data_IF_550093329081
#
_entry.id   IF_550093329081
#
_cell.length_a   1.000
_cell.length_b   1.000
_cell.length_c   1.000
_cell.angle_alpha   90.00
_cell.angle_beta   90.00
_cell.angle_gamma   90.00
#
_symmetry.space_group_name_H-M   'P 1'
#
loop_
_entity.id
_entity.type
_entity.pdbx_description
1 polymer ?
#
# COMPACT_ATOMS: atom_id res chain seq x y z
N UNK A 1 -25.63 -62.38 -21.74
CA UNK A 1 -24.47 -62.41 -20.69
C UNK A 1 -25.06 -61.42 -19.94
N UNK A 2 -26.03 -61.46 -19.20
CA UNK A 2 -26.55 -60.36 -18.33
C UNK A 2 -27.26 -61.49 -17.02
N UNK A 3 -26.97 -62.51 -16.66
CA UNK A 3 -27.90 -63.33 -15.92
C UNK A 3 -26.86 -63.47 -14.65
N UNK A 4 -26.05 -63.23 -14.13
CA UNK A 4 -25.10 -63.90 -12.93
C UNK A 4 -24.46 -62.38 -12.35
N UNK A 5 -25.58 -61.35 -12.01
CA UNK A 5 -25.30 -60.38 -11.25
C UNK A 5 -25.65 -60.62 -9.63
N UNK A 6 -24.43 -61.26 -8.95
CA UNK A 6 -24.57 -61.18 -7.11
C UNK A 6 -25.59 -60.20 -6.49
N UNK A 7 -26.79 -60.43 -5.71
CA UNK A 7 -27.45 -59.90 -5.22
C UNK A 7 -26.57 -58.72 -4.24
N UNK A 8 -25.76 -59.47 -3.57
CA UNK A 8 -25.07 -59.26 -2.52
C UNK A 8 -24.29 -58.07 -2.76
N UNK A 9 -23.53 -58.07 -4.15
CA UNK A 9 -22.92 -57.01 -4.94
C UNK A 9 -23.38 -55.42 -5.15
N UNK A 10 -25.09 -55.15 -5.10
CA UNK A 10 -25.38 -54.79 -5.30
C UNK A 10 -26.38 -53.41 -4.40
N UNK A 11 -26.26 -54.30 -3.00
CA UNK A 11 -26.52 -53.52 -1.67
C UNK A 11 -24.99 -52.65 -1.69
N UNK A 12 -23.93 -53.22 -1.48
CA UNK A 12 -22.61 -52.25 -1.11
C UNK A 12 -22.57 -51.16 -2.19
N UNK A 13 -23.00 -51.30 -2.92
CA UNK A 13 -22.77 -49.90 -4.54
C UNK A 13 -24.26 -49.06 -4.59
N UNK A 14 -25.11 -49.81 -3.75
CA UNK A 14 -25.97 -48.50 -3.28
C UNK A 14 -25.90 -47.80 -2.05
N UNK A 15 -25.27 -48.30 -1.45
CA UNK A 15 -24.79 -47.54 -0.12
C UNK A 15 -23.47 -47.18 -0.44
N UNK A 16 -22.46 -47.13 -0.99
CA UNK A 16 -21.49 -46.01 -1.48
C UNK A 16 -22.05 -45.20 -2.48
N UNK A 17 -22.87 -45.35 -2.64
CA UNK A 17 -23.56 -43.78 -4.02
C UNK A 17 -24.29 -43.25 -2.84
N UNK A 18 -25.20 -43.67 -1.92
CA UNK A 18 -25.59 -42.71 -0.62
C UNK A 18 -25.10 -41.77 -0.04
N UNK A 19 -23.61 -42.61 -0.04
CA UNK A 19 -22.57 -42.09 0.55
C UNK A 19 -22.27 -40.81 0.54
N UNK A 20 -21.77 -41.07 -1.19
CA UNK A 20 -21.27 -40.11 -2.14
C UNK A 20 -22.12 -38.94 -2.19
N UNK A 21 -23.35 -39.22 -2.55
CA UNK A 21 -24.11 -38.21 -2.47
C UNK A 21 -24.49 -37.21 -1.34
N UNK A 22 -24.15 -37.98 -0.04
CA UNK A 22 -24.98 -37.04 1.04
C UNK A 22 -23.45 -36.35 1.31
N UNK A 23 -22.63 -36.60 1.09
CA UNK A 23 -21.40 -35.79 0.96
C UNK A 23 -20.86 -34.90 0.18
N UNK A 24 -21.04 -34.55 -1.17
CA UNK A 24 -21.64 -34.24 -1.67
C UNK A 24 -22.48 -32.38 -2.02
N UNK A 25 -23.93 -33.29 -1.27
CA UNK A 25 -24.75 -32.46 -0.89
C UNK A 25 -24.25 -31.49 0.56
N UNK A 26 -23.25 -32.19 1.46
CA UNK A 26 -23.06 -31.15 2.38
C UNK A 26 -21.83 -30.20 2.16
N UNK A 27 -20.94 -30.46 0.92
CA UNK A 27 -20.12 -29.71 0.32
C UNK A 27 -20.53 -28.26 -0.11
N UNK A 28 -21.67 -28.74 -0.87
CA UNK A 28 -22.16 -27.48 -1.76
C UNK A 28 -22.68 -26.80 -0.70
N UNK A 29 -23.64 -27.33 0.26
CA UNK A 29 -23.96 -26.63 1.66
C UNK A 29 -23.13 -25.64 2.60
N UNK A 30 -21.83 -25.94 2.84
CA UNK A 30 -20.79 -25.42 3.30
C UNK A 30 -19.86 -24.54 2.28
N UNK A 31 -19.67 -24.61 1.01
CA UNK A 31 -19.70 -23.31 -0.22
C UNK A 31 -20.06 -22.40 0.07
N UNK A 32 -21.53 -22.93 0.00
CA UNK A 32 -22.79 -21.62 -0.11
C UNK A 32 -23.07 -20.66 0.83
N UNK A 33 -22.57 -21.34 2.15
CA UNK A 33 -22.63 -21.16 3.36
C UNK A 33 -21.05 -19.82 3.73
N UNK A 34 -19.84 -20.54 3.29
CA UNK A 34 -19.01 -19.47 2.96
C UNK A 34 -18.61 -18.11 2.09
N UNK A 35 -19.78 -18.47 0.79
CA UNK A 35 -19.93 -17.08 0.15
C UNK A 35 -20.98 -16.37 0.90
N UNK A 36 -21.69 -16.92 1.29
CA UNK A 36 -22.32 -15.72 1.80
C UNK A 36 -21.74 -14.94 3.41
N UNK A 37 -21.07 -15.88 3.98
CA UNK A 37 -20.13 -15.23 4.87
C UNK A 37 -19.41 -14.44 4.91
N UNK A 38 -18.58 -14.65 3.39
CA UNK A 38 -18.02 -13.84 2.95
C UNK A 38 -18.49 -12.61 2.48
N UNK A 39 -19.53 -12.71 1.87
CA UNK A 39 -20.29 -11.45 1.34
C UNK A 39 -20.63 -10.59 2.30
N UNK A 40 -21.18 -11.48 3.48
CA UNK A 40 -21.69 -10.56 4.80
C UNK A 40 -20.63 -9.74 5.36
N UNK A 41 -19.39 -10.52 5.56
CA UNK A 41 -18.01 -9.69 5.77
C UNK A 41 -18.23 -8.45 4.74
N UNK A 42 -17.84 -8.93 3.64
CA UNK A 42 -17.16 -7.41 2.50
C UNK A 42 -18.12 -5.92 2.72
N UNK A 43 -19.92 -6.79 2.95
CA UNK A 43 -20.82 -5.68 3.05
C UNK A 43 -20.56 -5.11 4.89
N UNK A 44 -19.98 -5.68 5.58
CA UNK A 44 -19.30 -5.32 7.56
C UNK A 44 -20.32 -4.42 8.35
N UNK A 45 -21.55 -5.81 7.56
CA UNK A 45 -22.66 -6.20 9.04
C UNK A 45 -22.00 -6.68 10.01
N UNK A 46 -21.04 -7.30 10.00
CA UNK A 46 -20.39 -7.41 11.83
C UNK A 46 -20.13 -6.71 12.33
N UNK A 47 -20.26 -5.50 12.10
CA UNK A 47 -20.29 -3.70 12.90
C UNK A 47 -21.47 -3.92 13.98
N UNK A 48 -22.60 -4.54 13.54
CA UNK A 48 -23.65 -4.40 14.40
C UNK A 48 -23.99 -5.23 15.12
N UNK A 49 -23.08 -6.41 15.35
CA UNK A 49 -23.66 -7.72 16.14
C UNK A 49 -22.51 -7.82 17.26
N UNK A 50 -21.26 -7.30 17.38
CA UNK A 50 -19.76 -6.74 18.35
C UNK A 50 -20.48 -5.62 19.25
N UNK A 51 -21.06 -6.39 20.54
CA UNK A 51 -21.61 -4.90 21.77
C UNK A 51 -20.10 -4.57 21.94
N UNK A 52 -19.40 -4.07 21.40
CA UNK A 52 -18.00 -3.52 22.20
C UNK A 52 -19.00 -2.75 23.45
N UNK A 53 -18.42 -3.50 24.59
CA UNK A 53 -18.36 -2.76 25.79
C UNK A 53 -17.00 -1.35 25.41
N UNK A 54 -17.44 0.00 25.49
CA UNK A 54 -16.49 0.89 26.11
C UNK A 54 -16.49 0.69 27.37
N UNK A 55 -15.56 -0.08 27.87
CA UNK A 55 -14.66 -0.08 29.14
C UNK A 55 -13.92 1.03 29.52
N UNK A 56 -13.79 1.63 29.18
CA UNK A 56 -12.45 2.93 29.40
C UNK A 56 -11.82 2.56 30.95
N UNK A 57 -11.42 1.96 31.19
CA UNK A 57 -10.47 1.74 32.41
C UNK A 57 -9.73 2.70 32.68
N UNK A 58 -10.09 3.46 33.38
CA UNK A 58 -9.36 4.79 34.03
C UNK A 58 -8.15 4.31 34.81
N UNK A 59 -7.17 4.64 33.99
CA UNK A 59 -5.69 4.90 34.81
C UNK A 59 -5.41 5.43 35.72
N UNK A 60 -4.89 5.03 37.27
CA UNK A 60 -5.15 5.66 38.38
C UNK A 60 -3.83 6.32 38.21
N UNK A 61 -3.85 7.88 38.02
CA UNK A 61 -2.47 8.75 38.53
C UNK A 61 -3.07 9.46 39.41
N UNK A 62 -2.38 10.07 40.19
CA UNK A 62 -2.94 10.76 41.20
C UNK A 62 -3.12 12.36 40.82
N UNK A 63 -4.03 13.12 41.37
CA UNK A 63 -3.97 14.92 40.65
C UNK A 63 -3.20 15.34 40.75
N UNK A 64 -2.39 15.67 40.08
CA UNK A 64 -1.71 17.31 40.49
C UNK A 64 -2.45 18.08 39.85
N UNK A 65 -3.08 18.84 41.02
CA UNK A 65 -3.64 20.06 41.23
C UNK A 65 -2.86 21.47 40.77
N UNK A 66 -2.65 21.54 39.31
CA UNK A 66 -2.51 22.62 38.45
C UNK A 66 -3.81 23.12 38.14
N UNK A 67 -3.79 24.63 38.50
CA UNK A 67 -5.21 25.11 38.20
C UNK A 67 -5.74 25.11 36.73
N UNK A 68 -5.78 24.56 36.46
CA UNK A 68 -6.29 24.45 34.96
C UNK A 68 -7.73 24.80 34.46
N UNK A 69 -7.92 25.87 34.07
CA UNK A 69 -9.23 26.06 33.78
C UNK A 69 -9.72 25.27 32.54
N UNK A 70 -10.82 24.65 33.21
CA UNK A 70 -11.15 23.61 32.08
C UNK A 70 -11.24 24.84 30.55
N UNK A 71 -10.55 24.26 29.19
CA UNK A 71 -10.86 25.19 27.98
C UNK A 71 -12.00 24.84 27.58
N UNK A 72 -12.75 25.99 27.68
CA UNK A 72 -14.47 25.33 27.12
C UNK A 72 -14.23 24.96 26.21
N UNK A 73 -14.63 23.87 26.26
CA UNK A 73 -15.47 23.43 24.56
C UNK A 73 -16.15 23.73 24.25
N UNK A 74 -15.81 24.73 23.58
CA UNK A 74 -16.71 25.56 22.55
C UNK A 74 -17.32 24.27 21.71
N UNK A 75 -18.45 24.20 21.57
CA UNK A 75 -19.21 23.69 20.85
C UNK A 75 -19.28 24.02 19.15
N UNK A 76 -18.45 23.35 18.20
CA UNK A 76 -18.38 23.51 16.97
C UNK A 76 -19.85 23.85 16.60
N UNK A 77 -19.74 25.52 16.48
CA UNK A 77 -20.94 25.82 15.90
C UNK A 77 -21.53 25.64 14.72
N UNK A 78 -22.74 25.44 14.86
CA UNK A 78 -23.49 25.46 13.18
C UNK A 78 -23.24 26.47 12.52
N UNK A 79 -22.32 26.90 12.32
CA UNK A 79 -22.38 27.46 11.35
C UNK A 79 -21.90 27.62 10.41
N UNK A 80 -22.64 27.61 8.45
CA UNK A 80 -22.52 27.42 7.57
C UNK A 80 -21.32 27.60 7.21
N UNK A 81 -20.94 26.46 6.66
CA UNK A 81 -19.67 26.16 5.86
C UNK A 81 -19.76 27.27 4.82
N UNK A 82 -18.28 28.43 4.45
CA UNK A 82 -18.33 29.19 3.49
C UNK A 82 -18.86 28.58 1.65
N UNK A 83 -19.04 29.14 1.47
CA UNK A 83 -19.69 28.17 0.02
C UNK A 83 -18.08 28.82 -0.84
N UNK A 84 -17.75 27.63 -1.82
CA UNK A 84 -16.64 27.76 -3.22
C UNK A 84 -17.02 27.97 -4.30
N UNK A 85 -17.41 28.42 -4.89
CA UNK A 85 -18.06 28.38 -6.63
C UNK A 85 -17.50 26.98 -7.31
N UNK A 86 -17.84 26.98 -8.22
CA UNK A 86 -17.15 25.76 -8.93
C UNK A 86 -15.83 25.96 -9.55
N UNK A 87 -15.84 27.38 -10.32
CA UNK A 87 -14.24 27.51 -11.10
C UNK A 87 -13.38 28.12 -9.90
N UNK A 88 -13.85 28.49 -9.12
CA UNK A 88 -12.81 28.80 -8.04
C UNK A 88 -12.02 27.87 -7.34
N UNK A 89 -12.80 26.90 -6.57
CA UNK A 89 -12.30 25.74 -5.73
C UNK A 89 -11.71 24.77 -7.15
N UNK A 90 -12.03 24.73 -8.36
CA UNK A 90 -11.41 23.84 -9.03
C UNK A 90 -9.96 24.86 -9.56
N UNK A 91 -10.29 25.96 -10.04
CA UNK A 91 -8.59 26.66 -10.18
C UNK A 91 -7.54 26.50 -8.89
N UNK A 92 -8.13 26.89 -7.65
CA UNK A 92 -7.49 26.05 -6.43
C UNK A 92 -6.78 24.82 -6.46
N UNK A 93 -7.40 23.60 -7.06
CA UNK A 93 -6.34 22.07 -6.98
C UNK A 93 -6.16 22.51 -8.25
N UNK A 94 -6.01 23.25 -9.11
CA UNK A 94 -5.67 23.18 -10.28
C UNK A 94 -4.58 23.89 -10.74
N UNK A 95 -4.34 25.10 -10.35
CA UNK A 95 -3.61 26.37 -10.94
C UNK A 95 -3.08 26.68 -9.59
N UNK A 96 -2.88 26.29 -8.54
CA UNK A 96 -2.05 26.95 -7.40
C UNK A 96 -1.43 25.04 -6.63
N UNK A 97 -0.40 24.26 -7.70
CA UNK A 97 0.36 23.45 -7.17
C UNK A 97 1.37 23.77 -6.21
N UNK A 98 1.76 25.27 -5.42
CA UNK A 98 2.72 25.51 -4.81
C UNK A 98 1.97 25.20 -3.33
N UNK A 99 0.78 25.14 -3.42
CA UNK A 99 -0.25 25.26 -2.23
C UNK A 99 -1.14 24.30 -1.85
N UNK A 100 -1.81 23.72 -3.19
CA UNK A 100 -2.01 22.14 -3.34
C UNK A 100 -1.59 21.10 -4.31
N UNK A 101 -0.26 20.29 -3.66
CA UNK A 101 0.28 19.89 -4.91
C UNK A 101 -0.18 18.30 -4.90
N UNK A 102 -0.94 17.84 -3.70
CA UNK A 102 -1.65 17.01 -3.47
C UNK A 102 -3.31 16.92 -3.43
N UNK A 103 -3.21 15.69 -3.80
CA UNK A 103 -5.06 16.02 -3.58
C UNK A 103 -5.74 14.17 -2.88
N UNK A 104 -5.88 14.58 -1.63
CA UNK A 104 -7.03 13.34 -1.38
C UNK A 104 -8.27 13.31 -1.08
N UNK A 105 -8.84 12.56 -2.01
CA UNK A 105 -10.33 12.52 -2.07
C UNK A 105 -10.81 11.47 -1.31
N UNK A 106 -12.01 11.41 -0.10
CA UNK A 106 -12.21 10.65 1.09
C UNK A 106 -13.67 10.37 0.07
N UNK A 107 -14.48 9.35 0.29
CA UNK A 107 -15.75 8.84 0.49
C UNK A 107 -16.14 7.53 0.25
N UNK A 108 -17.31 7.58 0.89
CA UNK A 108 -18.11 5.78 0.39
C UNK A 108 -18.15 5.30 -0.91
N UNK A 109 -18.73 4.47 -1.36
CA UNK A 109 -18.58 3.88 -2.67
C UNK A 109 -20.07 4.38 -3.60
N UNK A 110 -19.73 4.86 -4.51
CA UNK A 110 -20.99 6.01 -4.86
C UNK A 110 -20.78 7.22 -4.70
N UNK A 111 -19.85 7.86 -3.93
CA UNK A 111 -19.63 9.32 -3.89
C UNK A 111 -19.53 10.08 -4.38
N UNK A 112 -19.08 9.44 -6.07
CA UNK A 112 -18.66 10.16 -7.05
C UNK A 112 -17.15 10.48 -7.03
N UNK A 113 -16.30 10.28 -6.14
CA UNK A 113 -14.80 10.17 -6.11
C UNK A 113 -14.52 10.25 -7.63
N UNK A 114 -14.21 9.17 -8.04
CA UNK A 114 -13.78 8.77 -9.56
C UNK A 114 -14.53 10.00 -10.60
N UNK A 115 -15.71 9.97 -11.01
CA UNK A 115 -16.16 11.28 -11.24
C UNK A 115 -15.49 12.84 -10.89
N UNK A 116 -15.35 13.09 -9.72
CA UNK A 116 -14.59 14.42 -9.30
C UNK A 116 -13.01 14.40 -9.62
N UNK A 117 -12.91 13.35 -9.88
CA UNK A 117 -10.83 13.35 -9.56
C UNK A 117 -11.22 13.31 -11.43
N UNK A 118 -11.94 12.69 -12.08
CA UNK A 118 -12.10 13.40 -14.11
C UNK A 118 -12.54 14.47 -13.64
N UNK A 119 -13.61 15.27 -13.38
CA UNK A 119 -13.60 16.81 -13.55
C UNK A 119 -12.58 17.30 -12.95
N UNK A 120 -11.39 17.19 -12.08
CA UNK A 120 -10.50 17.81 -11.92
C UNK A 120 -9.60 17.85 -12.64
N UNK A 121 -8.96 16.57 -13.53
CA UNK A 121 -8.41 16.35 -14.77
C UNK A 121 -8.65 16.76 -15.95
N UNK A 122 -9.69 17.01 -15.78
CA UNK A 122 -10.42 17.32 -17.05
C UNK A 122 -9.79 18.85 -17.73
N UNK A 123 -9.68 19.93 -16.88
CA UNK A 123 -8.43 20.54 -17.04
C UNK A 123 -7.06 21.10 -16.27
N UNK A 124 -6.69 20.05 -16.07
CA UNK A 124 -5.34 19.82 -15.51
C UNK A 124 -4.37 19.65 -17.24
N UNK A 125 -3.03 19.64 -16.72
CA UNK A 125 -2.11 19.55 -17.95
C UNK A 125 -1.39 18.87 -17.70
N UNK A 126 -0.23 18.09 -18.67
CA UNK A 126 0.79 17.60 -18.51
C UNK A 126 0.67 16.50 -19.05
N UNK A 127 1.42 14.64 -17.95
CA UNK A 127 0.77 13.51 -18.21
C UNK A 127 0.24 12.65 -16.87
N UNK A 128 -0.64 12.06 -17.31
CA UNK A 128 -1.21 11.22 -16.52
C UNK A 128 -1.41 10.09 -16.53
N UNK A 129 -0.97 9.51 -15.19
CA UNK A 129 -0.43 7.73 -14.81
C UNK A 129 -1.90 7.63 -13.28
N UNK A 130 -2.48 6.73 -14.79
CA UNK A 130 -3.70 6.16 -13.17
C UNK A 130 -3.52 4.79 -12.89
N UNK A 131 -3.47 4.48 -11.98
CA UNK A 131 -3.55 3.04 -11.34
C UNK A 131 -4.77 2.80 -10.45
N UNK A 132 -5.26 1.81 -10.84
CA UNK A 132 -6.80 1.54 -9.85
C UNK A 132 -6.23 -0.24 -10.32
N UNK A 133 -7.03 -0.91 -8.73
CA UNK A 133 -7.52 -2.47 -9.04
C UNK A 133 -8.08 -2.60 -9.59
N UNK A 134 -9.32 -1.91 -9.95
CA UNK A 134 -10.40 -2.07 -10.54
C UNK A 134 -10.68 -2.63 -12.21
N UNK A 135 -10.91 -3.67 -12.48
CA UNK A 135 -10.82 -4.18 -14.11
C UNK A 135 -11.57 -3.35 -15.02
N UNK A 136 -12.76 -3.17 -14.09
CA UNK A 136 -14.40 -3.09 -14.99
C UNK A 136 -14.51 -1.49 -15.17
N UNK A 137 -13.35 -0.48 -14.68
CA UNK A 137 -13.50 0.58 -14.90
C UNK A 137 -12.95 1.35 -15.81
N UNK A 138 -11.64 0.76 -16.47
CA UNK A 138 -11.06 1.16 -17.47
C UNK A 138 -11.48 2.01 -18.65
N UNK A 139 -12.91 1.44 -18.98
CA UNK A 139 -14.14 2.56 -19.93
C UNK A 139 -13.95 3.57 -19.51
N UNK A 140 -14.23 3.94 -17.99
CA UNK A 140 -15.00 5.08 -17.43
C UNK A 140 -13.80 6.37 -17.55
N UNK A 141 -12.46 6.14 -17.74
CA UNK A 141 -11.26 7.05 -17.52
C UNK A 141 -10.85 7.20 -18.94
N UNK A 142 -11.63 6.25 -19.92
CA UNK A 142 -11.52 7.03 -21.48
C UNK A 142 -9.45 7.61 -21.79
N UNK A 143 -8.68 6.78 -20.99
CA UNK A 143 -7.23 7.04 -21.19
C UNK A 143 -6.82 5.69 -20.94
N UNK A 144 -6.03 5.11 -21.20
CA UNK A 144 -4.95 4.06 -20.73
C UNK A 144 -4.89 4.03 -19.52
N UNK A 145 -4.51 3.05 -18.59
CA UNK A 145 -4.52 3.00 -16.99
C UNK A 145 -4.25 1.41 -16.25
N UNK A 146 -3.54 1.20 -15.65
CA UNK A 146 -3.05 0.38 -15.20
C UNK A 146 -3.76 -0.33 -14.00
N UNK A 147 -4.21 -1.54 -14.46
CA UNK A 147 -5.13 -2.40 -13.77
C UNK A 147 -4.24 -3.34 -13.38
N UNK A 148 -4.88 -4.46 -12.01
CA UNK A 148 -4.91 -5.82 -11.99
C UNK A 148 -4.75 -6.52 -12.97
N UNK A 149 -3.59 -7.87 -13.19
CA UNK A 149 -3.51 -8.48 -13.67
C UNK A 149 -4.79 -9.66 -14.33
N UNK A 150 -4.60 -10.76 -15.26
CA UNK A 150 -5.68 -11.41 -15.98
C UNK A 150 -6.13 -12.79 -14.54
N UNK A 151 -4.47 -12.45 -13.83
CA UNK A 151 -5.19 -13.88 -13.41
C UNK A 151 -5.19 -13.53 -11.63
N UNK A 152 -5.64 -12.18 -11.48
CA UNK A 152 -5.94 -10.87 -10.48
C UNK A 152 -4.78 -10.79 -9.35
N UNK A 153 -3.39 -10.14 -9.54
CA UNK A 153 -2.48 -10.35 -8.99
C UNK A 153 -2.17 -8.84 -9.46
N UNK A 154 -1.55 -8.28 -8.44
CA UNK A 154 -0.94 -6.53 -8.18
C UNK A 154 0.70 -6.59 -8.98
N UNK A 155 0.76 -7.57 -9.93
CA UNK A 155 2.23 -7.48 -10.44
C UNK A 155 2.73 -6.17 -11.76
N UNK A 156 1.66 -6.25 -12.02
CA UNK A 156 2.33 -5.05 -13.35
C UNK A 156 1.27 -3.72 -12.40
N UNK A 157 0.71 -3.67 -11.44
CA UNK A 157 0.97 -2.24 -10.49
C UNK A 157 2.08 -2.00 -9.69
N UNK A 158 2.71 -3.10 -9.00
CA UNK A 158 3.70 -3.12 -8.33
C UNK A 158 4.77 -2.81 -9.08
N UNK A 159 5.29 -3.08 -10.42
CA UNK A 159 5.99 -2.51 -11.47
C UNK A 159 5.98 -1.06 -11.65
N UNK A 160 4.65 -1.05 -12.22
CA UNK A 160 4.15 0.50 -12.33
C UNK A 160 4.66 1.26 -11.28
N UNK A 161 4.37 1.54 -10.23
CA UNK A 161 4.35 2.59 -8.63
C UNK A 161 6.33 2.21 -9.00
N UNK A 162 6.79 1.79 -8.82
CA UNK A 162 8.57 1.34 -8.76
C UNK A 162 8.91 2.49 -9.98
N UNK A 163 8.43 1.81 -11.29
CA UNK A 163 8.84 2.90 -12.17
C UNK A 163 8.52 4.17 -12.11
N UNK A 164 7.20 4.78 -11.81
CA UNK A 164 6.71 5.95 -11.16
C UNK A 164 7.97 6.42 -10.08
N UNK A 165 8.00 5.81 -8.89
CA UNK A 165 8.93 6.49 -7.89
C UNK A 165 10.33 6.79 -8.71
N UNK A 166 10.70 5.81 -9.26
CA UNK A 166 12.28 5.69 -10.12
C UNK A 166 12.06 7.55 -10.74
N UNK A 167 11.03 7.57 -11.57
CA UNK A 167 10.81 8.52 -12.90
C UNK A 167 10.90 9.38 -11.67
N UNK A 168 10.26 9.85 -10.87
CA UNK A 168 10.12 10.94 -9.54
C UNK A 168 11.44 11.30 -9.16
N UNK A 169 12.49 10.27 -8.44
CA UNK A 169 13.74 10.47 -8.06
C UNK A 169 14.79 10.95 -9.26
N UNK A 170 14.67 10.92 -10.69
CA UNK A 170 15.28 11.02 -11.82
C UNK A 170 14.72 12.65 -12.43
N UNK A 171 13.77 13.06 -12.03
CA UNK A 171 13.22 14.65 -13.11
C UNK A 171 13.61 15.35 -12.59
N UNK A 172 13.57 16.21 -13.54
CA UNK A 172 13.90 17.95 -13.17
C UNK A 172 13.05 18.79 -13.09
N UNK A 173 13.14 19.88 -12.79
CA UNK A 173 12.32 21.31 -12.74
C UNK A 173 12.00 21.76 -14.33
N UNK A 174 12.58 21.02 -15.21
CA UNK A 174 12.08 21.30 -16.58
C UNK A 174 11.34 20.72 -17.09
N UNK A 175 10.90 19.07 -16.71
CA UNK A 175 9.96 18.20 -16.77
C UNK A 175 8.45 18.61 -17.07
N UNK A 176 7.78 18.36 -18.19
CA UNK A 176 6.28 18.19 -18.04
C UNK A 176 5.65 18.00 -16.75
N UNK A 177 5.12 18.53 -16.42
CA UNK A 177 4.19 17.54 -14.94
C UNK A 177 3.35 16.33 -15.15
N UNK A 178 3.62 15.70 -13.81
CA UNK A 178 2.64 14.40 -14.30
C UNK A 178 1.78 14.15 -13.02
N UNK A 179 0.78 14.04 -13.29
CA UNK A 179 -0.29 13.59 -12.28
C UNK A 179 -0.57 12.24 -11.92
N UNK A 180 0.00 11.88 -11.45
CA UNK A 180 -0.11 10.60 -10.57
C UNK A 180 -2.11 9.89 -10.07
N UNK A 181 -2.66 9.08 -10.35
CA UNK A 181 -4.08 8.86 -9.32
C UNK A 181 -3.88 7.96 -9.17
N UNK A 182 -4.10 7.16 -7.92
CA UNK A 182 -3.96 6.07 -7.15
C UNK A 182 -5.96 5.78 -6.89
N UNK A 183 -6.79 5.29 -7.73
CA UNK A 183 -7.64 5.21 -7.48
C UNK A 183 -8.12 4.08 -6.62
N UNK A 184 -9.18 4.03 -5.35
CA UNK A 184 -8.89 2.89 -4.68
C UNK A 184 -7.79 1.90 -3.92
N UNK A 185 -7.31 4.00 -3.44
CA UNK A 185 -5.67 3.83 -2.46
C UNK A 185 -6.08 2.73 -1.59
N UNK A 186 -7.05 2.60 -0.61
CA UNK A 186 -6.96 1.44 0.21
C UNK A 186 -6.71 0.34 -0.15
N UNK A 187 -6.99 -0.62 -0.87
CA UNK A 187 -6.79 -1.58 -1.15
C UNK A 187 -5.40 -1.56 -2.12
N UNK A 188 -4.96 -0.69 -2.65
CA UNK A 188 -3.44 -0.59 -2.93
C UNK A 188 -2.29 -0.31 -1.61
N UNK A 189 -2.81 0.28 -0.94
CA UNK A 189 -2.27 0.40 0.81
C UNK A 189 -1.99 -1.22 0.98
N UNK A 190 -2.68 -2.06 1.24
CA UNK A 190 -3.22 -2.89 2.22
C UNK A 190 -2.73 -4.97 1.19
N UNK A 191 -2.73 -4.38 0.33
CA UNK A 191 -1.97 -5.47 -1.04
C UNK A 191 -1.05 -5.59 -0.55
N UNK A 192 -0.75 -6.88 -0.37
CA UNK A 192 0.66 -7.64 -0.31
C UNK A 192 1.98 -7.59 -1.14
N UNK A 193 1.46 -7.49 -2.70
CA UNK A 193 2.63 -7.52 -3.58
C UNK A 193 3.02 -6.22 -3.77
N UNK A 194 2.17 -4.82 -3.44
CA UNK A 194 2.21 -3.60 -4.10
C UNK A 194 2.29 -2.51 -2.70
N UNK A 195 1.85 -3.24 -1.98
CA UNK A 195 2.20 -1.94 -0.36
C UNK A 195 2.85 -0.81 -0.13
N UNK A 196 4.45 -1.69 -0.33
CA UNK A 196 5.54 -1.41 -0.36
C UNK A 196 5.77 -0.09 -1.36
N UNK A 197 5.89 -0.66 -2.35
CA UNK A 197 6.17 0.64 -3.71
C UNK A 197 5.17 1.63 -3.51
N UNK A 198 3.69 1.33 -3.01
CA UNK A 198 2.82 1.98 -3.13
C UNK A 198 3.37 3.35 -1.80
N UNK A 199 3.33 3.20 -0.47
CA UNK A 199 4.04 3.35 0.26
C UNK A 199 5.46 4.49 0.27
N UNK A 200 6.43 3.92 -0.58
CA UNK A 200 6.79 4.55 -0.88
C UNK A 200 6.77 5.42 -1.79
N UNK A 201 6.15 5.08 -3.13
CA UNK A 201 5.86 6.47 -3.75
C UNK A 201 5.35 8.28 -3.23
N UNK A 202 4.06 7.21 -2.38
CA UNK A 202 3.32 7.74 -1.50
C UNK A 202 4.10 9.30 -0.68
N UNK A 203 5.36 8.74 0.06
CA UNK A 203 5.70 9.27 1.02
C UNK A 203 6.67 10.11 0.16
N UNK A 204 7.54 9.63 -1.38
CA UNK A 204 8.39 10.50 -2.21
C UNK A 204 7.81 11.61 -2.38
N UNK A 205 6.59 11.65 -2.77
CA UNK A 205 5.70 12.48 -3.43
C UNK A 205 5.33 13.75 -2.68
N UNK A 206 4.80 13.03 -1.42
CA UNK A 206 4.42 14.03 -0.58
C UNK A 206 5.70 14.79 -0.26
N UNK A 207 6.70 14.13 -0.27
CA UNK A 207 8.10 15.02 0.17
C UNK A 207 8.69 15.93 -1.12
N UNK A 208 8.81 15.36 -2.26
CA UNK A 208 9.74 15.50 -3.47
C UNK A 208 8.19 16.23 -4.42
N UNK A 209 7.36 15.74 -4.50
CA UNK A 209 6.63 16.12 -5.43
C UNK A 209 5.79 17.51 -6.54
N UNK A 210 5.97 18.13 -4.80
CA UNK A 210 6.05 19.75 -5.59
C UNK A 210 7.39 20.49 -6.20
N UNK A 211 8.84 20.02 -5.65
CA UNK A 211 9.84 20.39 -6.28
C UNK A 211 10.01 19.59 -7.84
N UNK A 212 9.44 18.53 -7.85
CA UNK A 212 9.65 17.30 -9.12
C UNK A 212 8.25 17.98 -9.88
N UNK A 213 7.49 18.81 -9.97
CA UNK A 213 6.36 18.88 -10.46
C UNK A 213 5.49 17.43 -10.58
N UNK A 214 5.71 16.81 -9.90
CA UNK A 214 4.40 15.05 -9.45
C UNK A 214 3.64 15.90 -8.19
N UNK A 215 2.60 15.62 -8.97
CA UNK A 215 0.97 15.83 -8.17
C UNK A 215 0.57 14.26 -7.74
N UNK A 216 -0.01 14.16 -6.89
CA UNK A 216 -1.00 12.97 -6.61
C UNK A 216 -2.27 12.97 -5.99
N UNK A 217 -3.28 12.53 -7.13
CA UNK A 217 -4.52 12.25 -6.24
C UNK A 217 -5.11 10.97 -5.73
N UNK A 218 -5.25 10.81 -4.59
CA UNK A 218 -5.39 9.51 -3.44
C UNK A 218 -6.85 9.39 -3.47
N UNK A 219 -7.75 8.59 -4.32
CA UNK A 219 -8.95 8.08 -3.86
C UNK A 219 -9.01 6.87 -2.57
N UNK A 220 -10.00 7.56 -2.10
CA UNK A 220 -9.83 6.07 -0.71
C UNK A 220 -11.57 6.34 -0.11
N UNK A 221 -11.98 5.28 0.31
CA UNK A 221 -13.25 5.22 1.35
C UNK A 221 -13.03 5.53 2.70
N UNK A 222 -12.13 5.33 3.09
CA UNK A 222 -11.63 5.64 4.58
C UNK A 222 -11.42 7.01 4.98
N UNK A 223 -11.91 7.97 6.09
CA UNK A 223 -11.55 8.85 6.44
C UNK A 223 -10.17 8.34 7.11
N UNK A 224 -8.57 9.09 6.47
CA UNK A 224 -7.23 8.91 6.93
C UNK A 224 -7.18 8.15 7.99
N UNK A 225 -7.55 8.25 9.25
CA UNK A 225 -7.04 7.94 10.89
C UNK A 225 -7.07 6.08 10.42
N UNK A 226 -8.16 5.68 9.64
CA UNK A 226 -7.31 4.09 9.92
C UNK A 226 -6.55 3.62 8.32
N UNK A 227 -6.80 4.21 7.34
CA UNK A 227 -6.04 3.97 6.16
C UNK A 227 -4.57 4.17 6.45
N UNK A 228 -3.97 5.57 7.21
CA UNK A 228 -2.55 5.90 7.38
C UNK A 228 -2.36 5.70 9.07
N UNK A 229 -3.58 4.93 9.60
CA UNK A 229 -2.44 4.56 11.18
C UNK A 229 -1.49 3.36 10.96
N UNK A 230 -1.61 2.92 10.06
CA UNK A 230 -0.10 1.32 10.16
C UNK A 230 1.75 2.32 10.04
N UNK A 231 1.86 3.36 10.05
CA UNK A 231 2.81 3.86 10.12
C UNK A 231 3.16 5.27 10.41
N UNK A 232 2.59 5.81 11.26
CA UNK A 232 2.76 7.31 11.57
C UNK A 232 3.01 8.37 9.97
N UNK A 233 2.17 8.05 9.64
CA UNK A 233 1.86 8.88 8.20
C UNK A 233 1.05 10.18 8.66
N UNK A 234 0.57 10.40 9.68
CA UNK A 234 -0.34 11.43 9.72
C UNK A 234 0.33 12.73 9.34
N UNK A 235 1.90 12.96 9.43
CA UNK A 235 2.41 14.06 8.82
C UNK A 235 2.53 14.17 7.58
N UNK A 236 2.50 12.84 6.39
CA UNK A 236 2.23 13.18 5.23
C UNK A 236 1.22 13.73 4.82
N UNK A 237 -0.21 13.40 5.46
CA UNK A 237 -1.38 14.20 4.82
C UNK A 237 -1.73 15.74 4.91
N UNK A 238 -0.46 15.95 5.85
CA UNK A 238 -0.59 17.67 5.70
C UNK A 238 -0.17 18.05 4.59
N UNK A 239 0.37 17.57 4.03
CA UNK A 239 1.17 17.89 2.38
C UNK A 239 0.03 17.55 1.51
N UNK A 240 -1.39 17.18 1.58
CA UNK A 240 -2.46 17.36 1.08
C UNK A 240 -4.05 18.25 1.37
N UNK A 241 -3.84 18.83 0.36
CA UNK A 241 -5.34 19.26 0.88
C UNK A 241 -6.35 18.16 0.03
N UNK A 242 -7.18 18.35 1.04
CA UNK A 242 -8.55 17.05 1.14
C UNK A 242 -9.89 17.53 0.43
N UNK A 243 -10.50 16.55 -0.08
CA UNK A 243 -12.12 16.56 -0.47
C UNK A 243 -12.92 15.34 -0.11
N UNK A 244 -13.47 15.51 1.10
CA UNK A 244 -14.93 15.00 1.49
C UNK A 244 -16.10 14.96 0.89
N UNK A 245 -15.85 13.58 -0.07
CA UNK A 245 -17.44 13.44 -1.14
C UNK A 245 -18.68 12.55 -0.13
N UNK A 246 -19.50 13.88 -0.07
CA UNK A 246 -20.75 13.00 0.69
C UNK A 246 -22.33 12.35 -0.55
N UNK A 247 -22.22 11.46 -0.28
CA UNK A 247 -23.29 9.99 -0.49
C UNK A 247 -24.32 10.85 -0.86
N UNK A 248 -25.12 11.07 -2.08
CA UNK A 248 -26.40 11.46 -2.76
C UNK A 248 -26.51 12.74 -2.42
N UNK A 249 -25.56 13.71 -1.83
CA UNK A 249 -25.99 15.07 -1.50
C UNK A 249 -25.77 16.07 -2.31
N UNK A 250 -25.32 15.60 -3.39
CA UNK A 250 -23.92 16.68 -4.89
C UNK A 250 -23.80 17.75 -3.80
N UNK A 251 -22.76 17.26 -2.76
CA UNK A 251 -22.09 17.99 -1.86
C UNK A 251 -20.30 17.83 -1.65
N UNK A 252 -20.08 18.39 -1.42
CA UNK A 252 -18.31 18.15 -0.15
C UNK A 252 -17.66 18.68 0.17
N UNK A 253 -16.84 18.64 0.72
CA UNK A 253 -16.06 19.57 1.90
C UNK A 253 -14.84 19.49 1.23
N UNK A 254 -14.33 20.87 1.04
CA UNK A 254 -13.13 21.18 0.70
C UNK A 254 -12.00 21.33 2.17
N UNK A 255 -11.40 20.71 2.45
CA UNK A 255 -10.17 21.19 3.91
C UNK A 255 -9.15 21.52 2.99
N UNK A 256 -8.74 23.22 3.20
CA UNK A 256 -7.75 24.13 2.27
C UNK A 256 -7.20 24.83 3.76
N UNK A 257 -6.26 24.94 4.01
CA UNK A 257 -5.42 25.98 5.17
C UNK A 257 -6.11 25.72 6.09
N UNK A 258 -6.69 24.92 6.86
CA UNK A 258 -6.98 24.74 7.73
C UNK A 258 -8.68 25.56 7.76
N UNK A 259 -9.16 25.88 6.74
CA UNK A 259 -10.85 26.10 6.63
C UNK A 259 -10.97 24.91 5.70
N UNK A 260 -12.38 25.00 5.91
CA UNK A 260 -13.48 23.78 5.30
C UNK A 260 -14.64 24.91 4.60
N UNK A 261 -14.40 24.24 3.61
CA UNK A 261 -15.24 25.05 2.30
C UNK A 261 -16.24 23.85 1.48
N UNK A 262 -17.58 24.08 1.74
CA UNK A 262 -18.49 23.42 0.92
C UNK A 262 -18.57 23.51 -1.03
N UNK A 263 -18.77 22.48 -1.25
CA UNK A 263 -18.25 22.30 -2.24
C UNK A 263 -19.83 21.94 -3.06
N UNK A 264 -19.94 22.42 -4.58
CA UNK A 264 -21.65 22.52 -4.80
C UNK A 264 -20.97 21.22 -5.95
N UNK A 265 -21.33 20.07 -6.18
CA UNK A 265 -20.88 18.68 -7.08
C UNK A 265 -22.35 18.85 -7.81
N UNK A 266 -23.00 19.10 -8.11
CA UNK A 266 -23.93 19.31 -9.29
C UNK A 266 -23.74 19.16 -10.43
N UNK A 267 -22.63 20.27 -10.82
CA UNK A 267 -22.10 20.03 -12.13
C UNK A 267 -21.22 19.36 -12.56
N UNK A 268 -20.40 18.48 -11.54
CA UNK A 268 -19.32 17.79 -11.27
C UNK A 268 -19.12 16.35 -13.01
N UNK A 269 -20.59 15.63 -12.84
CA UNK A 269 -20.54 14.71 -13.95
C UNK A 269 -20.32 15.71 -14.86
N UNK A 270 -20.73 16.45 -15.54
CA UNK A 270 -20.93 17.44 -16.83
C UNK A 270 -19.74 17.59 -17.18
N UNK A 271 -18.76 17.89 -16.18
CA UNK A 271 -17.24 18.32 -16.25
C UNK A 271 -16.05 17.01 -16.62
N UNK A 272 -16.77 15.83 -15.69
CA UNK A 272 -16.11 14.32 -16.05
C UNK A 272 -16.36 14.41 -17.35
N UNK A 273 -17.15 14.38 -18.26
CA UNK A 273 -17.77 14.18 -19.35
C UNK A 273 -16.88 14.89 -20.54
N UNK A 274 -16.18 15.80 -20.51
CA UNK A 274 -15.20 16.11 -21.05
C UNK A 274 -14.23 15.56 -21.62
N UNK A 275 -13.68 14.50 -21.31
CA UNK A 275 -12.85 13.49 -21.75
C UNK A 275 -11.42 14.05 -21.31
N UNK A 276 -10.66 13.39 -21.03
CA UNK A 276 -8.92 13.27 -20.45
C UNK A 276 -8.25 13.15 -21.62
N UNK A 277 -8.58 13.19 -23.04
CA UNK A 277 -7.92 12.74 -24.27
C UNK A 277 -7.15 14.04 -24.43
N UNK A 278 -7.07 15.29 -24.03
CA UNK A 278 -5.68 16.36 -23.89
C UNK A 278 -5.01 15.66 -23.32
N UNK A 279 -4.99 15.39 -22.21
CA UNK A 279 -3.63 14.89 -21.47
C UNK A 279 -3.17 13.43 -22.18
N UNK A 280 -1.62 13.68 -22.24
CA UNK A 280 -0.93 12.92 -22.87
C UNK A 280 -0.63 11.69 -21.09
N UNK A 281 -0.70 10.10 -21.94
CA UNK A 281 -0.11 9.12 -20.84
C UNK A 281 0.73 8.88 -20.70
N UNK A 282 1.35 8.99 -19.27
CA UNK A 282 2.43 8.63 -18.90
C UNK A 282 3.33 7.32 -19.84
N UNK A 283 4.35 7.22 -19.63
CA UNK A 283 5.11 5.73 -20.16
C UNK A 283 6.17 5.91 -19.60
N UNK A 284 6.52 4.43 -18.98
CA UNK A 284 7.44 4.09 -17.92
C UNK A 284 9.00 4.65 -19.15
N UNK A 285 9.64 4.78 -18.79
CA UNK A 285 10.97 4.97 -19.72
C UNK A 285 11.23 3.76 -20.15
N UNK A 286 11.49 3.64 -21.14
CA UNK A 286 12.13 2.61 -21.75
C UNK A 286 13.06 1.45 -20.96
N UNK A 287 13.15 0.92 -20.92
CA UNK A 287 14.82 0.34 -20.47
C UNK A 287 15.56 0.56 -21.30
N UNK A 288 16.67 0.93 -20.27
CA UNK A 288 18.15 1.42 -21.23
C UNK A 288 18.08 0.09 -22.13
N UNK A 289 18.64 0.18 -23.43
CA UNK A 289 18.70 -0.51 -24.18
C UNK A 289 19.88 -1.57 -23.58
N UNK A 290 19.37 -2.84 -23.86
CA UNK A 290 20.41 -3.45 -22.83
C UNK A 290 21.45 -3.54 -24.19
N UNK A 291 22.66 -3.02 -24.00
CA UNK A 291 24.08 -2.93 -24.15
C UNK A 291 24.28 -4.45 -24.19
N UNK A 292 23.81 -5.23 -25.30
CA UNK A 292 24.42 -6.42 -25.35
C UNK A 292 25.88 -6.49 -25.18
N UNK A 293 26.22 -6.96 -23.51
CA UNK A 293 27.24 -7.09 -23.09
C UNK A 293 28.24 -7.77 -24.01
N UNK A 294 28.76 -6.81 -24.84
CA UNK A 294 29.87 -7.29 -25.92
C UNK A 294 30.58 -8.33 -24.99
N UNK A 295 30.73 -9.45 -25.22
CA UNK A 295 31.59 -10.53 -24.62
C UNK A 295 32.60 -9.96 -25.28
N UNK A 296 33.42 -9.36 -24.05
CA UNK A 296 34.79 -8.81 -24.05
C UNK A 296 35.08 -10.17 -24.72
N UNK A 297 35.19 -10.47 -25.80
CA UNK A 297 36.61 -11.77 -26.31
C UNK A 297 37.85 -11.91 -24.96
N UNK A 298 37.61 -12.62 -24.50
CA UNK A 298 38.72 -12.87 -23.24
C UNK A 298 39.87 -12.99 -24.87
N UNK A 299 40.61 -12.17 -24.67
CA UNK A 299 41.96 -12.39 -25.55
C UNK A 299 42.31 -13.72 -25.35
N UNK A 300 42.57 -14.48 -26.12
CA UNK A 300 42.79 -15.95 -26.05
C UNK A 300 44.05 -16.21 -25.76
N UNK A 301 44.44 -16.81 -24.80
CA UNK A 301 45.72 -16.65 -23.80
C UNK A 301 46.74 -17.81 -24.58
N UNK A 302 45.94 -18.49 -25.61
CA UNK A 302 46.75 -19.83 -26.34
C UNK A 302 47.80 -18.63 -27.17
N UNK A 303 49.13 -18.44 -26.41
CA UNK A 303 50.50 -18.46 -26.75
C UNK A 303 51.61 -17.62 -26.15
N UNK A 304 51.63 -17.84 -25.13
CA UNK A 304 52.74 -17.71 -24.19
C UNK A 304 53.38 -18.93 -24.06
N UNK A 305 54.61 -19.14 -24.39
CA UNK A 305 55.64 -20.25 -24.25
C UNK A 305 56.07 -20.19 -23.20
N UNK A 306 56.28 -20.95 -22.48
CA UNK A 306 56.49 -21.59 -21.08
C UNK A 306 58.24 -21.05 -21.09
N UNK A 307 58.66 -19.77 -20.18
CA UNK A 307 60.36 -19.60 -19.79
C UNK A 307 60.57 -20.71 -19.16
N UNK A 308 62.11 -21.07 -18.97
CA UNK A 308 62.73 -22.24 -18.60
C UNK A 308 62.50 -22.01 -17.16
N UNK A 309 62.43 -22.96 -16.84
CA UNK A 309 62.60 -23.82 -14.68
C UNK A 309 63.58 -22.77 -13.92
N UNK A 310 63.10 -22.09 -13.15
CA UNK A 310 63.25 -21.79 -12.25
C UNK A 310 63.18 -22.20 -10.50
N UNK A 311 63.18 -22.98 -9.66
CA UNK A 311 63.17 -23.32 -8.78
C UNK A 311 62.15 -22.20 -7.65
N UNK A 312 61.43 -21.94 -7.40
CA UNK A 312 60.75 -21.07 -6.05
C UNK A 312 60.33 -21.33 -5.50
N UNK A 313 60.06 -21.06 -3.94
CA UNK A 313 59.19 -22.23 -3.02
C UNK A 313 58.06 -21.89 -3.08
N UNK A 314 57.44 -22.95 -2.43
CA UNK A 314 55.83 -23.57 -2.63
C UNK A 314 55.53 -22.19 -1.36
N UNK A 315 55.07 -21.02 -1.87
CA UNK A 315 54.02 -20.27 -1.16
C UNK A 315 52.61 -21.10 -1.04
N UNK A 316 52.37 -21.90 -0.41
CA UNK A 316 50.55 -22.27 -0.07
C UNK A 316 49.90 -21.13 0.00
N UNK A 317 48.96 -20.92 -1.12
CA UNK A 317 47.81 -19.96 -1.06
C UNK A 317 46.69 -20.53 -0.32
N UNK A 318 46.36 -20.83 0.90
CA UNK A 318 45.54 -21.33 1.89
C UNK A 318 44.18 -20.83 1.04
N UNK A 319 42.96 -21.69 0.36
CA UNK A 319 41.98 -20.98 -0.12
C UNK A 319 41.25 -20.70 1.67
N UNK A 320 40.41 -19.24 1.33
CA UNK A 320 39.64 -19.31 2.23
C UNK A 320 38.08 -20.00 2.95
N UNK A 321 38.52 -21.07 4.25
CA UNK A 321 37.61 -21.82 3.95
C UNK A 321 35.78 -20.81 3.93
N UNK A 322 35.17 -21.55 3.42
CA UNK A 322 33.84 -21.57 3.56
C UNK A 322 33.27 -20.46 4.66
N UNK A 323 32.62 -19.87 5.13
CA UNK A 323 32.26 -19.02 6.40
C UNK A 323 31.14 -19.91 7.02
N UNK A 324 31.72 -20.92 7.99
CA UNK A 324 30.91 -21.59 8.29
C UNK A 324 29.77 -20.84 8.74
N UNK A 325 28.83 -21.31 9.42
CA UNK A 325 27.36 -20.57 10.09
C UNK A 325 28.96 -20.18 11.89
N UNK A 326 28.76 -19.20 11.40
CA UNK A 326 29.42 -18.51 12.55
C UNK A 326 28.17 -18.66 14.15
N UNK A 327 28.69 -19.15 15.20
CA UNK A 327 28.01 -19.68 16.31
C UNK A 327 27.85 -18.43 17.02
N UNK A 328 26.67 -17.78 17.06
CA UNK A 328 26.09 -16.07 17.46
C UNK A 328 27.18 -16.34 18.85
N UNK A 329 27.43 -15.16 18.81
CA UNK A 329 28.76 -14.84 20.24
C UNK A 329 27.19 -15.13 21.58
N UNK A 330 27.58 -15.90 22.66
CA UNK A 330 26.87 -16.13 24.17
C UNK A 330 25.93 -14.59 24.30
N UNK A 331 24.91 -14.96 24.00
CA UNK A 331 24.27 -13.51 24.85
C UNK A 331 24.33 -13.48 26.24
N UNK A 332 25.25 -12.27 26.43
CA UNK A 332 25.24 -11.93 28.48
C UNK A 332 23.81 -11.70 28.74
N UNK A 333 23.36 -12.56 30.06
CA UNK A 333 22.53 -11.98 30.64
C UNK A 333 22.15 -10.31 30.77
N UNK A 334 22.51 -9.79 31.11
CA UNK A 334 22.56 -8.31 30.70
C UNK A 334 21.59 -7.98 29.41
N UNK A 335 21.83 -8.37 28.79
CA UNK A 335 21.69 -7.65 27.21
C UNK A 335 20.50 -8.81 26.19
N UNK A 336 19.78 -9.38 27.28
CA UNK A 336 19.24 -10.53 27.02
C UNK A 336 17.57 -10.01 28.13
N UNK A 337 18.41 -9.50 28.76
CA UNK A 337 17.22 -8.36 29.95
C UNK A 337 16.97 -7.43 29.00
N UNK A 338 17.89 -6.73 28.84
CA UNK A 338 17.47 -5.17 27.53
C UNK A 338 16.49 -5.64 26.43
N UNK A 339 17.08 -6.94 25.84
CA UNK A 339 16.24 -6.94 24.52
C UNK A 339 14.62 -7.40 25.03
N UNK A 340 14.70 -7.97 26.19
CA UNK A 340 12.95 -8.73 26.43
C UNK A 340 12.27 -7.09 27.06
N UNK A 341 13.22 -6.51 27.43
CA UNK A 341 12.66 -5.14 28.41
C UNK A 341 11.64 -4.59 26.81
N UNK A 342 12.72 -4.03 26.12
CA UNK A 342 12.37 -3.24 24.25
C UNK A 342 11.23 -3.80 23.93
N UNK A 343 11.17 -5.14 23.64
CA UNK A 343 9.94 -5.98 23.45
C UNK A 343 8.85 -5.61 23.53
N UNK A 344 8.93 -5.64 25.26
CA UNK A 344 7.61 -5.91 26.03
C UNK A 344 7.32 -4.27 26.06
N UNK A 345 7.98 -3.13 26.21
CA UNK A 345 7.88 -1.62 25.70
C UNK A 345 7.17 -0.89 24.18
N UNK A 346 7.11 -2.36 23.36
CA UNK A 346 6.81 -2.18 22.09
C UNK A 346 7.68 -1.94 21.17
N UNK A 347 8.98 -2.02 21.11
CA UNK A 347 9.74 -1.68 19.83
C UNK A 347 9.79 -3.19 19.27
N UNK A 348 9.81 -2.54 17.52
CA UNK A 348 9.69 -3.68 16.45
C UNK A 348 11.21 -3.99 16.56
N UNK A 349 11.05 -5.44 16.12
CA UNK A 349 12.41 -6.31 16.10
C UNK A 349 13.78 -5.52 15.30
N UNK A 350 12.94 -4.77 14.58
CA UNK A 350 14.09 -3.81 13.47
C UNK A 350 14.57 -2.58 14.18
N UNK A 351 13.98 -1.99 15.29
CA UNK A 351 14.41 -0.23 15.96
C UNK A 351 15.58 -1.42 17.09
N UNK A 352 14.80 -2.35 18.14
CA UNK A 352 15.67 -3.15 18.55
C UNK A 352 16.97 -3.76 17.60
N UNK A 353 17.27 -4.51 16.97
CA UNK A 353 18.30 -4.88 16.02
C UNK A 353 19.29 -3.14 15.61
N UNK A 354 18.83 -1.94 15.05
CA UNK A 354 19.66 -0.85 15.15
C UNK A 354 20.06 -0.42 16.35
N UNK A 355 19.43 -1.12 17.64
CA UNK A 355 20.42 -0.58 18.96
C UNK A 355 21.10 -1.52 19.32
N UNK A 356 21.10 -2.70 19.07
CA UNK A 356 22.39 -3.66 19.50
C UNK A 356 23.50 -3.54 18.08
N UNK A 357 23.38 -3.01 17.22
CA UNK A 357 24.52 -2.56 16.21
C UNK A 357 25.10 -4.10 15.71
N UNK A 358 25.99 -4.07 15.14
CA UNK A 358 26.47 -5.24 14.06
C UNK A 358 25.61 -5.05 12.84
N UNK A 359 25.79 -7.15 12.03
CA UNK A 359 25.44 -7.33 11.13
C UNK A 359 23.61 -7.68 11.36
N UNK A 360 22.52 -6.84 10.46
CA UNK A 360 21.08 -7.67 10.71
C UNK A 360 20.94 -9.10 10.88
N UNK A 361 21.84 -9.46 9.80
CA UNK A 361 21.36 -10.92 10.28
C UNK A 361 22.22 -11.27 11.50
N UNK A 362 23.07 -11.03 12.29
CA UNK A 362 23.16 -11.15 13.88
C UNK A 362 22.68 -10.32 14.74
N UNK A 363 21.99 -9.31 14.76
CA UNK A 363 21.25 -8.73 15.46
C UNK A 363 19.81 -9.26 15.96
N UNK A 364 19.42 -10.00 14.73
CA UNK A 364 18.38 -10.50 14.52
C UNK A 364 18.41 -12.08 15.13
N UNK A 365 19.51 -12.89 14.94
CA UNK A 365 19.62 -14.34 15.77
C UNK A 365 19.25 -14.02 17.30
N UNK A 366 20.28 -12.79 18.09
CA UNK A 366 20.28 -11.95 19.33
C UNK A 366 19.33 -12.05 19.70
N UNK A 367 17.89 -11.34 19.04
CA UNK A 367 16.69 -11.09 19.34
C UNK A 367 16.16 -12.16 19.60
N UNK A 368 15.76 -13.47 18.57
CA UNK A 368 14.99 -14.41 18.56
C UNK A 368 15.56 -15.58 20.19
N UNK A 369 16.98 -15.48 20.09
CA UNK A 369 17.42 -16.11 20.89
C UNK A 369 16.90 -15.60 22.78
N UNK A 370 17.22 -14.60 22.34
CA UNK A 370 16.29 -13.72 23.46
C UNK A 370 15.02 -14.40 23.94
N UNK A 371 14.22 -14.51 22.88
CA UNK A 371 12.68 -14.16 23.22
C UNK A 371 12.40 -15.66 23.80
N UNK A 372 13.45 -16.23 22.89
CA UNK A 372 13.10 -17.93 23.20
C UNK A 372 13.36 -18.63 24.27
N UNK A 373 14.21 -18.16 25.02
CA UNK A 373 14.97 -18.18 26.59
C UNK A 373 13.50 -17.81 27.28
N UNK A 374 12.86 -16.72 27.21
CA UNK A 374 11.53 -16.26 28.40
C UNK A 374 10.21 -17.27 27.90
N UNK A 375 10.73 -17.70 26.75
CA UNK A 375 9.22 -18.74 26.72
C UNK A 375 9.82 -19.97 27.28
N UNK A 376 10.66 -20.51 27.65
CA UNK A 376 11.22 -21.53 28.03
C UNK A 376 12.05 -21.15 29.15
N UNK A 377 11.38 -20.90 30.66
CA UNK A 377 12.81 -20.62 31.57
C UNK A 377 13.59 -22.04 32.32
#
# INVERSE_FOLDING_TARGET
MLRDIDPQSLEGHVIIFIVAVLMFGTLITVLWAYDKVCTWFEMGYWRDLLPFSNSSRASSYPPVRMGMQPIPVTSEGNEPLPKLAQRDWLDRVNNQPDLAPHLLIVGKSGSGKSTLARAILSSRRGLLAIVTPKFEEAEAWAVPLVTIDPDASFSTINATLKALYSTLLQRTQADTPITIVLDDYTILANDRQCKDACAQLVQAVARLGRSKRVRLLLLTHETTAAATATNGQHALLENFTRIDCERYTHRATLVWDDVRYELDTRNVPALAQRGLAHLATWQPPAPPPVQSVRTSTVPRWDAIEPPDTGTVPVHTSTVPPEAGTAIPPDLSADEAGMIVALYKAGYSKNKIAALLGGSKSTAYARINTALESEVHP
#
